data_IF_177260262084
#
_entry.id   IF_177260262084
#
_cell.length_a   1.000
_cell.length_b   1.000
_cell.length_c   1.000
_cell.angle_alpha   90.00
_cell.angle_beta   90.00
_cell.angle_gamma   90.00
#
_symmetry.space_group_name_H-M   'P 1'
#
loop_
_entity.id
_entity.type
_entity.pdbx_description
1 polymer ?
#
# COMPACT_ATOMS: atom_id res chain seq x y z
N UNK A 1 -82.50 17.77 26.94
CA UNK A 1 -80.96 18.45 27.23
C UNK A 1 -80.16 17.58 27.56
N UNK A 2 -79.16 17.58 26.31
CA UNK A 2 -78.41 16.70 26.49
C UNK A 2 -77.71 16.87 25.55
N UNK A 3 -76.79 17.91 24.75
CA UNK A 3 -75.66 17.73 23.76
C UNK A 3 -74.66 18.86 24.38
N UNK A 4 -73.73 18.30 23.77
CA UNK A 4 -71.87 18.76 24.22
C UNK A 4 -71.06 18.47 25.25
N UNK A 5 -70.39 16.97 24.80
CA UNK A 5 -69.21 16.61 25.71
C UNK A 5 -68.94 15.93 24.81
N UNK A 6 -68.08 16.43 23.78
CA UNK A 6 -67.17 15.15 22.61
C UNK A 6 -66.62 15.87 21.67
N UNK A 7 -65.60 17.03 21.96
CA UNK A 7 -64.90 17.82 21.54
C UNK A 7 -63.38 17.88 22.14
N UNK A 8 -62.42 17.50 21.76
CA UNK A 8 -61.20 17.66 23.20
C UNK A 8 -60.11 16.62 23.07
N UNK A 9 -60.33 15.39 22.78
CA UNK A 9 -59.36 14.59 22.96
C UNK A 9 -58.38 14.08 21.50
N UNK A 10 -58.61 14.38 20.61
CA UNK A 10 -57.65 14.07 19.39
C UNK A 10 -56.82 14.77 18.54
N UNK A 11 -56.05 16.08 19.41
CA UNK A 11 -55.24 17.06 18.85
C UNK A 11 -53.90 16.56 19.69
N UNK A 12 -53.65 16.31 20.75
CA UNK A 12 -52.26 16.10 21.28
C UNK A 12 -51.28 14.82 20.95
N UNK A 13 -51.89 13.81 20.46
CA UNK A 13 -51.18 12.40 20.10
C UNK A 13 -50.17 12.70 18.81
N UNK A 14 -50.94 13.15 17.94
CA UNK A 14 -50.18 13.20 16.70
C UNK A 14 -49.49 14.65 16.46
N UNK A 15 -49.27 15.34 17.36
CA UNK A 15 -48.01 16.49 17.06
C UNK A 15 -46.80 15.96 17.70
N UNK A 16 -47.06 15.66 19.20
CA UNK A 16 -45.78 14.60 19.82
C UNK A 16 -45.17 13.61 18.75
N UNK A 17 -45.67 12.76 18.18
CA UNK A 17 -45.21 11.67 17.31
C UNK A 17 -44.27 12.53 16.55
N UNK A 18 -44.74 13.26 15.95
CA UNK A 18 -44.38 13.72 15.05
C UNK A 18 -42.95 14.63 15.09
N UNK A 19 -43.04 15.12 16.30
CA UNK A 19 -41.78 16.23 16.86
C UNK A 19 -40.38 14.50 17.20
N UNK A 20 -41.00 13.88 18.16
CA UNK A 20 -40.56 12.78 18.19
C UNK A 20 -39.78 12.01 17.26
N UNK A 21 -40.46 11.84 15.87
CA UNK A 21 -39.53 11.01 14.55
C UNK A 21 -38.78 12.35 14.29
N UNK A 22 -38.81 13.85 14.50
CA UNK A 22 -38.17 14.35 13.52
C UNK A 22 -37.06 14.89 14.40
N UNK A 23 -37.09 14.67 15.65
CA UNK A 23 -35.45 14.65 16.51
C UNK A 23 -34.69 13.99 16.37
N UNK A 24 -35.36 12.44 16.82
CA UNK A 24 -34.50 11.30 16.37
C UNK A 24 -34.05 11.27 14.55
N UNK A 25 -34.70 11.54 13.61
CA UNK A 25 -33.95 11.87 11.88
C UNK A 25 -32.87 13.07 12.38
N UNK A 26 -33.24 13.86 13.08
CA UNK A 26 -31.98 14.97 12.99
C UNK A 26 -30.81 14.42 13.51
N UNK A 27 -30.73 13.50 14.85
CA UNK A 27 -30.22 13.13 15.91
C UNK A 27 -29.39 12.08 15.02
N UNK A 28 -29.92 10.96 14.08
CA UNK A 28 -29.07 10.10 13.31
C UNK A 28 -28.27 11.12 11.90
N UNK A 29 -29.06 11.79 11.26
CA UNK A 29 -28.40 12.70 10.53
C UNK A 29 -27.15 12.99 10.90
N UNK A 30 -26.97 14.27 11.95
CA UNK A 30 -25.58 14.43 12.87
C UNK A 30 -24.89 13.17 13.05
N UNK A 31 -25.20 12.46 13.45
CA UNK A 31 -24.52 11.29 13.70
C UNK A 31 -23.49 10.54 12.54
N UNK A 32 -24.28 10.61 11.05
CA UNK A 32 -23.71 10.59 9.75
C UNK A 32 -23.02 11.49 9.16
N UNK A 33 -23.03 12.97 9.90
CA UNK A 33 -22.10 13.93 9.13
C UNK A 33 -20.89 14.05 10.12
N UNK A 34 -21.16 13.77 11.72
CA UNK A 34 -19.86 13.21 12.17
C UNK A 34 -18.80 12.20 12.25
N UNK A 35 -19.03 11.28 11.50
CA UNK A 35 -18.34 10.29 11.25
C UNK A 35 -17.24 10.42 10.48
N UNK A 36 -16.42 10.21 11.14
CA UNK A 36 -15.19 10.94 10.30
C UNK A 36 -15.17 9.90 8.85
N UNK A 37 -15.32 10.31 7.62
CA UNK A 37 -14.72 9.52 6.64
C UNK A 37 -12.97 9.09 6.79
N UNK A 38 -12.91 8.30 7.41
CA UNK A 38 -11.78 7.84 7.23
C UNK A 38 -11.53 7.01 5.53
N UNK A 39 -11.22 7.90 5.04
CA UNK A 39 -10.66 7.10 3.77
C UNK A 39 -9.61 6.70 3.44
N UNK A 40 -9.30 5.26 4.00
CA UNK A 40 -8.07 4.67 3.72
C UNK A 40 -7.57 5.39 2.57
N UNK A 41 -6.64 5.86 2.52
CA UNK A 41 -5.54 6.30 1.55
C UNK A 41 -5.18 4.91 1.01
N UNK A 42 -5.57 4.11 0.39
CA UNK A 42 -4.58 2.87 -0.29
C UNK A 42 -3.35 3.35 -0.49
N UNK A 43 -1.80 3.57 0.17
CA UNK A 43 -0.62 4.09 -0.16
C UNK A 43 -0.54 3.20 -1.45
N UNK A 44 -0.36 4.00 -2.78
CA UNK A 44 0.07 3.57 -3.89
C UNK A 44 1.20 2.72 -3.81
N UNK A 45 1.08 1.86 -4.17
CA UNK A 45 2.28 0.87 -4.52
C UNK A 45 3.60 1.49 -5.14
N UNK A 46 4.61 1.67 -4.38
CA UNK A 46 5.93 2.32 -5.17
C UNK A 46 6.32 1.11 -5.92
N UNK A 47 7.01 1.44 -7.18
CA UNK A 47 7.13 1.02 -8.51
C UNK A 47 8.77 1.38 -8.67
N UNK A 48 9.71 0.18 -8.36
CA UNK A 48 11.56 0.23 -8.35
C UNK A 48 11.31 -0.82 -9.89
N UNK A 49 11.88 0.10 -10.68
CA UNK A 49 12.18 -1.04 -12.03
C UNK A 49 14.25 -1.06 -11.80
N UNK A 50 14.42 -2.03 -11.32
CA UNK A 50 16.24 -2.78 -11.50
C UNK A 50 16.34 -2.96 -13.23
N UNK A 51 17.03 -2.70 -13.86
CA UNK A 51 17.83 -3.45 -15.37
C UNK A 51 19.19 -3.54 -14.34
N UNK A 52 19.24 -5.05 -15.25
CA UNK A 52 20.76 -6.13 -15.24
C UNK A 52 21.39 -5.80 -16.40
N UNK A 53 22.70 -5.15 -16.55
CA UNK A 53 23.31 -4.88 -17.66
C UNK A 53 24.90 -5.01 -17.05
N UNK A 54 26.15 -5.28 -17.67
CA UNK A 54 27.45 -4.78 -17.34
C UNK A 54 27.81 -6.00 -16.10
N UNK A 55 26.85 -6.99 -15.56
CA UNK A 55 27.32 -7.91 -14.67
C UNK A 55 26.94 -6.79 -12.93
N UNK A 56 26.17 -5.97 -13.78
CA UNK A 56 25.44 -5.06 -12.27
C UNK A 56 24.13 -4.93 -12.56
N UNK A 57 23.42 -4.62 -11.35
CA UNK A 57 22.01 -3.93 -11.10
C UNK A 57 21.51 -2.58 -11.12
N UNK A 58 21.17 -1.64 -11.76
CA UNK A 58 20.60 -0.22 -12.04
C UNK A 58 19.71 -0.33 -11.71
N UNK A 59 19.28 0.95 -11.16
CA UNK A 59 18.02 1.40 -11.34
C UNK A 59 17.52 2.33 -12.48
N UNK A 60 16.36 2.09 -13.15
CA UNK A 60 15.74 2.69 -14.20
C UNK A 60 15.66 4.35 -14.36
N UNK A 61 16.92 4.96 -15.36
CA UNK A 61 17.11 6.13 -15.40
C UNK A 61 18.83 6.53 -14.89
N UNK A 62 18.58 5.25 -14.09
CA UNK A 62 20.14 6.02 -12.79
C UNK A 62 21.46 5.08 -13.49
N UNK A 63 22.77 5.58 -13.69
CA UNK A 63 23.82 5.22 -14.17
C UNK A 63 24.89 4.57 -12.64
N UNK A 64 24.60 4.79 -11.83
CA UNK A 64 25.16 3.49 -10.40
C UNK A 64 24.79 2.29 -10.71
N UNK A 65 26.24 1.44 -10.50
CA UNK A 65 25.99 0.15 -10.36
C UNK A 65 25.73 -0.43 -9.05
N UNK A 66 24.94 -1.51 -8.67
CA UNK A 66 24.61 -2.17 -7.43
C UNK A 66 23.77 -1.01 -6.50
N UNK A 67 22.88 0.01 -6.66
CA UNK A 67 22.81 1.07 -5.84
C UNK A 67 22.19 0.55 -4.85
N UNK A 68 21.99 1.67 -3.67
CA UNK A 68 21.34 1.18 -2.42
C UNK A 68 20.40 1.97 -2.70
N UNK A 69 19.25 1.06 -1.75
CA UNK A 69 17.93 1.20 -2.19
C UNK A 69 17.49 1.99 -1.07
N UNK A 70 16.66 2.69 -1.15
CA UNK A 70 15.74 2.76 0.41
C UNK A 70 14.35 2.76 0.44
N UNK A 71 14.04 2.05 1.65
CA UNK A 71 12.55 1.48 1.14
C UNK A 71 12.42 2.39 3.32
N UNK A 72 11.31 2.35 3.24
CA UNK A 72 10.69 2.86 4.30
C UNK A 72 10.08 1.87 5.22
N UNK A 73 10.31 1.42 6.69
CA UNK A 73 9.50 0.59 7.29
C UNK A 73 8.88 -0.09 7.32
N UNK A 74 7.98 -1.18 6.51
CA UNK A 74 6.52 -1.60 6.23
C UNK A 74 6.10 -0.93 4.86
N UNK A 75 7.01 -0.83 4.31
CA UNK A 75 6.51 0.30 2.68
C UNK A 75 6.25 -1.43 1.88
N UNK A 76 5.53 -1.30 1.34
CA UNK A 76 5.10 -2.27 0.06
C UNK A 76 5.66 -1.83 -0.69
N UNK A 77 5.98 -2.11 -2.33
CA UNK A 77 6.83 -2.08 -2.82
C UNK A 77 6.89 -2.70 -3.95
N UNK A 78 6.64 -2.58 -5.29
CA UNK A 78 6.66 -4.07 -6.26
C UNK A 78 8.02 -3.55 -6.86
N UNK A 79 9.16 -4.74 -7.18
CA UNK A 79 10.12 -4.86 -7.65
C UNK A 79 9.98 -5.04 -8.90
N UNK A 80 10.48 -4.14 -10.57
CA UNK A 80 10.42 -5.03 -11.72
C UNK A 80 11.97 -5.09 -12.21
N UNK A 81 12.79 -6.43 -12.26
CA UNK A 81 13.90 -6.79 -12.95
C UNK A 81 13.79 -7.00 -14.35
N UNK A 82 14.37 -6.43 -15.11
CA UNK A 82 14.71 -6.46 -16.50
C UNK A 82 15.75 -7.11 -17.05
N UNK A 83 16.32 -8.17 -17.59
CA UNK A 83 17.59 -8.75 -17.92
C UNK A 83 18.08 -8.08 -19.34
N UNK A 84 19.04 -7.16 -19.30
CA UNK A 84 19.52 -6.60 -20.44
C UNK A 84 21.05 -6.50 -20.91
N UNK A 85 21.63 -7.85 -20.00
CA UNK A 85 22.65 -8.52 -20.49
C UNK A 85 22.81 -9.49 -21.39
N UNK A 86 23.53 -9.41 -22.69
CA UNK A 86 23.12 -10.24 -23.78
C UNK A 86 23.73 -11.61 -23.14
N UNK A 87 23.06 -12.89 -23.17
CA UNK A 87 23.82 -14.50 -23.06
C UNK A 87 24.17 -14.59 -21.40
N UNK A 88 23.56 -13.60 -20.81
CA UNK A 88 23.57 -13.83 -19.21
C UNK A 88 22.39 -14.25 -18.63
N UNK A 89 22.38 -14.87 -18.09
CA UNK A 89 21.10 -14.72 -16.98
C UNK A 89 21.15 -14.39 -15.42
N UNK A 90 20.15 -13.92 -14.87
CA UNK A 90 20.04 -13.47 -13.86
C UNK A 90 19.02 -13.34 -12.64
N UNK A 91 18.57 -12.68 -11.57
CA UNK A 91 17.98 -13.07 -10.97
C UNK A 91 17.88 -11.48 -9.96
N UNK A 92 17.11 -11.50 -8.69
CA UNK A 92 17.03 -10.66 -7.66
C UNK A 92 16.70 -11.98 -6.65
N UNK A 93 17.67 -11.71 -5.65
CA UNK A 93 17.32 -12.17 -4.37
C UNK A 93 17.98 -11.39 -3.40
N UNK A 94 17.07 -11.62 -2.08
CA UNK A 94 16.80 -10.85 -0.79
C UNK A 94 16.86 -11.96 0.09
N UNK A 95 17.79 -12.39 1.02
CA UNK A 95 17.92 -13.76 1.74
C UNK A 95 17.29 -13.57 2.62
N UNK A 96 18.03 -12.35 3.75
CA UNK A 96 16.77 -12.49 5.25
C UNK A 96 15.49 -11.80 4.75
N UNK A 97 14.70 -11.53 3.58
CA UNK A 97 13.39 -11.38 3.31
C UNK A 97 12.81 -12.77 2.62
N UNK A 98 14.03 -14.04 2.66
CA UNK A 98 13.22 -15.26 1.80
C UNK A 98 12.39 -14.92 0.05
N UNK A 99 13.32 -13.56 -0.42
CA UNK A 99 13.26 -13.44 -1.63
C UNK A 99 13.60 -13.48 -2.62
N UNK A 100 13.41 -14.61 -3.04
CA UNK A 100 14.43 -14.92 -4.82
C UNK A 100 13.65 -14.86 -6.24
N UNK A 101 13.81 -14.45 -7.21
CA UNK A 101 13.20 -14.34 -8.31
C UNK A 101 13.40 -15.53 -8.95
N UNK A 102 12.48 -15.63 -10.40
CA UNK A 102 12.72 -16.61 -11.09
C UNK A 102 14.48 -16.20 -12.04
N UNK A 103 15.15 -16.78 -12.22
CA UNK A 103 16.48 -16.98 -13.30
C UNK A 103 15.30 -16.29 -14.90
N UNK A 104 15.65 -14.96 -15.44
CA UNK A 104 15.86 -14.06 -16.39
C UNK A 104 17.04 -14.25 -17.38
N UNK A 105 16.50 -14.75 -18.49
CA UNK A 105 17.07 -14.79 -19.67
C UNK A 105 17.39 -13.00 -20.24
N UNK A 106 18.23 -13.20 -21.30
CA UNK A 106 18.35 -11.80 -21.68
C UNK A 106 16.90 -10.90 -22.45
N UNK A 107 16.35 -10.08 -21.86
CA UNK A 107 15.26 -8.95 -22.48
C UNK A 107 14.04 -10.13 -21.25
N UNK A 108 14.28 -10.67 -21.14
CA UNK A 108 13.36 -11.06 -19.73
C UNK A 108 12.76 -10.23 -18.92
N UNK A 109 11.69 -10.18 -17.80
CA UNK A 109 11.78 -9.23 -16.84
C UNK A 109 10.30 -10.10 -15.61
N UNK A 110 10.68 -10.27 -14.42
CA UNK A 110 9.72 -10.42 -13.76
C UNK A 110 9.69 -9.64 -12.57
N UNK A 111 8.41 -9.33 -12.25
CA UNK A 111 7.54 -8.81 -11.34
C UNK A 111 7.50 -8.91 -9.73
N UNK A 112 7.80 -8.53 -9.04
CA UNK A 112 7.19 -9.05 -7.24
C UNK A 112 7.17 -7.82 -6.64
N UNK A 113 6.08 -7.78 -5.55
CA UNK A 113 5.38 -7.99 -4.54
C UNK A 113 6.52 -8.19 -3.29
N UNK A 114 6.85 -6.50 -2.92
CA UNK A 114 7.73 -7.14 -1.15
C UNK A 114 7.38 -5.81 -0.42
N UNK A 115 6.76 -6.74 0.79
CA UNK A 115 6.42 -5.51 1.99
C UNK A 115 7.98 -5.64 3.25
N UNK A 116 8.77 -4.21 3.10
CA UNK A 116 10.14 -4.27 3.92
C UNK A 116 9.48 -3.99 5.01
N UNK A 117 10.92 -4.89 6.03
CA UNK A 117 10.40 -5.03 7.27
C UNK A 117 10.05 -3.96 7.76
N UNK A 118 8.88 -4.34 8.87
CA UNK A 118 9.13 -2.83 9.99
C UNK A 118 9.88 -2.54 10.99
N UNK A 119 11.12 -2.80 10.93
CA UNK A 119 11.97 -2.79 11.64
C UNK A 119 13.14 -1.85 10.87
N UNK A 120 14.20 -0.50 10.92
CA UNK A 120 14.94 -0.36 10.42
C UNK A 120 16.42 -1.29 10.31
N UNK A 121 17.01 -1.22 9.02
CA UNK A 121 17.76 -1.65 8.50
C UNK A 121 18.62 -2.07 7.44
N UNK A 122 19.68 -2.95 7.36
CA UNK A 122 20.33 -3.44 5.80
C UNK A 122 20.43 -4.50 5.56
N UNK A 123 19.92 -4.78 4.37
CA UNK A 123 19.89 -6.22 4.14
C UNK A 123 20.70 -5.95 2.80
N UNK A 124 21.64 -7.12 1.86
CA UNK A 124 22.06 -6.98 1.00
C UNK A 124 21.10 -7.57 -0.37
N UNK A 125 20.99 -7.07 -1.46
CA UNK A 125 20.58 -8.23 -2.81
C UNK A 125 21.52 -8.36 -3.36
N UNK A 126 21.25 -9.76 -4.15
CA UNK A 126 22.17 -9.84 -4.78
C UNK A 126 21.27 -10.76 -6.08
N UNK A 127 22.21 -10.95 -7.38
CA UNK A 127 22.40 -11.95 -8.32
C UNK A 127 22.81 -13.30 -8.01
N UNK A 128 21.75 -14.35 -7.87
CA UNK A 128 23.17 -15.53 -7.05
C UNK A 128 24.12 -16.28 -8.07
N UNK A 129 23.65 -16.50 -9.23
CA UNK A 129 24.46 -16.97 -9.86
C UNK A 129 26.26 -15.80 -9.93
N UNK A 130 25.85 -14.20 -9.93
CA UNK A 130 26.90 -13.80 -9.74
C UNK A 130 26.91 -12.79 -8.78
N UNK A 131 26.94 -13.19 -7.62
CA UNK A 131 26.68 -12.46 -6.11
C UNK A 131 28.04 -11.85 -5.92
N UNK A 132 28.96 -12.34 -6.25
CA UNK A 132 30.53 -11.41 -5.86
C UNK A 132 30.42 -10.26 -6.81
N UNK A 133 29.98 -9.81 -7.55
CA UNK A 133 30.11 -8.61 -8.62
C UNK A 133 28.72 -7.64 -8.49
N UNK A 134 27.39 -8.29 -8.22
CA UNK A 134 25.94 -8.17 -8.70
C UNK A 134 25.14 -8.15 -7.14
N UNK A 135 25.56 -7.11 -6.09
CA UNK A 135 25.62 -7.38 -4.87
C UNK A 135 25.22 -5.30 -4.56
N UNK A 136 24.05 -5.15 -4.41
CA UNK A 136 24.03 -4.13 -3.30
C UNK A 136 23.18 -3.99 -2.29
N UNK A 137 22.72 -2.58 -1.61
CA UNK A 137 21.89 -2.84 -0.29
C UNK A 137 20.81 -1.90 -0.31
N UNK A 138 19.83 -2.90 0.19
CA UNK A 138 18.89 -2.03 -0.07
C UNK A 138 18.90 -1.76 2.46
N UNK A 139 18.44 -0.56 2.32
CA UNK A 139 18.22 0.80 3.64
C UNK A 139 16.52 0.67 3.70
N UNK A 140 16.13 -0.12 5.01
CA UNK A 140 15.09 0.54 5.31
C UNK A 140 14.95 1.43 6.61
N UNK A 141 14.60 2.46 6.52
CA UNK A 141 14.63 3.46 7.33
C UNK A 141 12.91 3.58 7.92
N UNK A 142 12.79 4.51 8.92
CA UNK A 142 11.63 4.84 9.57
C UNK A 142 11.01 5.56 8.94
N UNK A 143 9.68 4.92 9.08
CA UNK A 143 8.42 5.95 8.23
C UNK A 143 8.11 7.17 9.34
N UNK A 144 8.40 8.32 8.44
CA UNK A 144 8.36 9.69 9.28
C UNK A 144 6.80 10.03 9.86
#
# INVERSE_FOLDING_TARGET
>A
MQRDLQHGLLGHGARGAVAAVLVVAIGLLCVMLLLPLTASTSAAVREITLITRDMAFYLEGESEPNPTIQLRAGEEVRFTVLNRDPGLTHNLAVEAWGLETRYLKTEASTTVLVRAPARPGRQVYVCVPHEKMMRGIIEVVEDD
#
